data_IF_933269964124
#
_entry.id   IF_933269964124
#
_cell.length_a   1.000
_cell.length_b   1.000
_cell.length_c   1.000
_cell.angle_alpha   90.00
_cell.angle_beta   90.00
_cell.angle_gamma   90.00
#
_symmetry.space_group_name_H-M   'P 1'
#
loop_
_entity.id
_entity.type
_entity.pdbx_description
1 polymer ?
#
# COMPACT_ATOMS: atom_id res chain seq x y z
N UNK A 1 -0.50 -3.05 -13.11
CA UNK A 1 -1.31 -2.01 -12.55
C UNK A 1 -1.41 -2.00 -11.16
N UNK A 2 -1.45 -3.27 -10.35
CA UNK A 2 -1.44 -3.38 -8.87
C UNK A 2 -0.24 -2.26 -7.94
N UNK A 3 0.74 -2.32 -8.54
CA UNK A 3 2.24 -1.41 -8.15
C UNK A 3 1.68 0.06 -8.39
N UNK A 4 1.18 0.67 -9.33
CA UNK A 4 0.76 2.10 -9.66
C UNK A 4 -0.30 2.74 -8.86
N UNK A 5 -1.49 1.67 -8.67
CA UNK A 5 -1.79 2.12 -7.40
C UNK A 5 -1.79 2.76 -6.44
N UNK A 6 -0.44 2.36 -5.84
CA UNK A 6 -0.25 2.54 -4.47
C UNK A 6 1.17 3.11 -4.59
N UNK A 7 1.94 3.83 -5.78
CA UNK A 7 2.40 4.65 -6.35
C UNK A 7 2.06 6.12 -5.91
N UNK A 8 1.17 5.92 -7.15
CA UNK A 8 0.38 7.42 -7.54
C UNK A 8 -0.01 7.69 -6.43
N UNK A 9 -0.90 7.48 -5.48
CA UNK A 9 -1.17 8.48 -4.31
C UNK A 9 0.05 8.97 -3.12
N UNK A 10 1.35 8.26 -3.51
CA UNK A 10 2.68 8.63 -2.65
C UNK A 10 3.12 9.75 -3.27
N UNK A 11 2.86 9.72 -4.76
CA UNK A 11 3.09 11.18 -5.76
C UNK A 11 2.61 12.35 -5.85
N UNK A 12 1.06 11.83 -5.56
CA UNK A 12 0.28 13.09 -5.26
C UNK A 12 0.43 13.76 -3.75
N UNK A 13 0.56 13.11 -2.80
CA UNK A 13 0.83 13.52 -1.67
C UNK A 13 2.15 14.46 -1.77
N UNK A 14 3.43 13.84 -1.98
CA UNK A 14 4.54 14.52 -2.33
C UNK A 14 4.26 15.71 -2.99
N UNK A 15 3.55 15.61 -4.08
CA UNK A 15 3.26 16.92 -5.09
C UNK A 15 2.63 18.24 -4.12
N UNK A 16 1.26 17.73 -3.54
CA UNK A 16 0.74 18.25 -2.59
C UNK A 16 1.48 19.20 -1.66
N UNK A 17 2.89 18.39 -0.77
CA UNK A 17 3.26 19.28 0.43
C UNK A 17 4.57 19.58 -0.55
N UNK A 18 5.09 19.88 -1.65
CA UNK A 18 5.68 20.80 -2.77
C UNK A 18 4.62 22.37 -3.05
N UNK A 19 3.68 22.00 -3.59
CA UNK A 19 3.05 23.01 -3.80
C UNK A 19 2.30 23.88 -2.53
N UNK A 20 2.37 23.59 -0.93
CA UNK A 20 2.00 23.99 0.16
C UNK A 20 3.38 24.67 0.20
N UNK A 21 4.39 24.20 0.40
CA UNK A 21 5.64 24.45 0.85
C UNK A 21 6.05 25.73 -0.72
N UNK A 22 5.70 25.53 -1.41
CA UNK A 22 5.76 26.55 -2.36
C UNK A 22 7.17 26.26 -2.94
N UNK A 23 7.58 25.35 -2.95
CA UNK A 23 9.41 25.00 -3.26
C UNK A 23 9.65 23.40 -3.41
N UNK A 24 9.77 22.98 -4.32
CA UNK A 24 10.99 21.56 -4.24
C UNK A 24 12.04 22.19 -3.41
N UNK A 25 12.34 20.70 -2.83
CA UNK A 25 13.95 20.55 -1.90
C UNK A 25 14.65 19.25 -2.62
N UNK A 26 16.08 19.27 -2.23
CA UNK A 26 16.61 18.38 -2.83
C UNK A 26 16.01 16.50 -2.85
N UNK A 27 15.94 16.62 -0.78
CA UNK A 27 15.28 15.33 -0.41
C UNK A 27 14.02 14.89 -1.33
N UNK A 28 13.33 15.52 -2.12
CA UNK A 28 12.15 15.33 -2.81
C UNK A 28 12.36 14.26 -4.23
N UNK A 29 13.55 14.33 -4.59
CA UNK A 29 13.78 13.28 -5.40
C UNK A 29 14.22 11.67 -4.79
N UNK A 30 14.47 12.23 -3.31
CA UNK A 30 14.74 10.74 -2.60
C UNK A 30 13.57 10.50 -2.47
N UNK A 31 12.64 10.85 -1.97
CA UNK A 31 10.87 10.51 -2.19
C UNK A 31 10.08 10.33 -3.04
N UNK A 32 10.44 10.70 -3.96
CA UNK A 32 9.80 10.06 -5.23
C UNK A 32 10.06 8.79 -5.96
N UNK A 33 11.83 9.02 -5.73
CA UNK A 33 12.72 7.35 -5.51
C UNK A 33 11.99 6.48 -5.16
N UNK A 34 12.27 6.32 -3.73
CA UNK A 34 12.30 5.73 -2.70
C UNK A 34 10.85 5.49 -2.34
N UNK A 35 9.79 6.39 -2.61
CA UNK A 35 8.18 5.30 -2.72
C UNK A 35 7.68 5.12 -3.72
N UNK A 36 8.55 4.87 -4.58
CA UNK A 36 8.68 3.59 -6.42
C UNK A 36 9.05 2.58 -5.90
N UNK A 37 10.36 2.70 -5.43
CA UNK A 37 10.95 1.23 -4.75
C UNK A 37 10.31 0.66 -3.63
N UNK A 38 9.45 1.31 -2.09
CA UNK A 38 8.31 0.83 -1.96
C UNK A 38 7.55 0.13 -2.18
N UNK A 39 6.58 1.25 -2.67
CA UNK A 39 5.40 0.65 -3.59
C UNK A 39 5.17 -0.47 -4.10
N UNK A 40 6.92 -0.77 -5.15
CA UNK A 40 7.10 -2.42 -5.58
C UNK A 40 6.91 -3.13 -4.79
N UNK A 41 8.35 -2.94 -3.51
CA UNK A 41 8.53 -3.88 -2.61
C UNK A 41 7.05 -4.46 -1.69
N UNK A 42 6.25 -3.81 -1.36
CA UNK A 42 5.10 -3.50 -0.67
C UNK A 42 3.95 -4.23 -0.85
N UNK A 43 4.09 -3.69 -2.46
CA UNK A 43 3.01 -4.78 -3.74
C UNK A 43 3.19 -6.01 -3.59
N UNK A 44 4.46 -6.33 -3.19
CA UNK A 44 4.91 -7.66 -3.77
C UNK A 44 4.49 -8.68 -2.07
N UNK A 45 4.82 -8.00 -1.03
CA UNK A 45 4.83 -8.23 -0.01
C UNK A 45 3.35 -8.52 0.35
N UNK A 46 2.25 -7.84 0.04
CA UNK A 46 1.20 -7.74 0.29
C UNK A 46 0.12 -8.41 -0.29
N UNK A 47 0.60 -8.83 -1.87
CA UNK A 47 0.09 -9.93 -2.60
C UNK A 47 0.42 -11.03 -2.02
N UNK A 48 1.66 -11.17 -1.75
CA UNK A 48 2.19 -12.24 -0.76
C UNK A 48 1.22 -13.13 0.57
N UNK A 49 1.05 -11.74 1.33
CA UNK A 49 0.10 -11.63 2.45
C UNK A 49 -1.21 -12.24 2.21
N UNK A 50 -1.66 -11.76 0.97
CA UNK A 50 -3.31 -11.74 0.21
C UNK A 50 -3.18 -13.34 0.00
N UNK A 51 -2.38 -14.00 -0.76
CA UNK A 51 -2.20 -15.07 -1.16
C UNK A 51 -1.98 -15.96 -0.06
N UNK A 52 -1.57 -15.73 1.35
CA UNK A 52 -0.98 -16.92 2.35
C UNK A 52 -2.43 -17.07 3.14
N UNK A 53 -2.89 -15.66 3.18
CA UNK A 53 -4.42 -15.68 3.85
C UNK A 53 -5.81 -16.62 3.36
N UNK A 54 -5.51 -16.24 2.28
CA UNK A 54 -6.27 -17.19 1.28
C UNK A 54 -6.04 -18.21 0.59
N UNK A 55 -5.31 -18.43 0.76
CA UNK A 55 -4.75 -20.22 0.40
C UNK A 55 -5.48 -21.66 0.83
N UNK A 56 -6.29 -21.47 1.61
CA UNK A 56 -7.50 -22.40 1.61
C UNK A 56 -8.69 -22.20 0.80
N UNK A 57 -9.28 -20.42 0.54
CA UNK A 57 -10.35 -20.36 -0.19
C UNK A 57 -9.86 -20.73 -1.92
N UNK A 58 -8.43 -20.21 -2.24
CA UNK A 58 -7.98 -20.38 -3.02
C UNK A 58 -7.81 -21.47 -4.05
N UNK A 59 -7.66 -22.21 -2.61
CA UNK A 59 -7.09 -24.36 -3.17
C UNK A 59 -8.81 -24.67 -4.50
N UNK A 60 -10.23 -24.19 -3.44
CA UNK A 60 -11.30 -24.49 -3.74
C UNK A 60 -11.84 -23.84 -4.76
N UNK A 61 -11.33 -23.49 -5.32
CA UNK A 61 -11.63 -21.94 -6.59
C UNK A 61 -10.23 -22.49 -7.75
N UNK A 62 -11.49 -22.71 -8.94
CA UNK A 62 -10.47 -22.80 -10.17
C UNK A 62 -9.78 -22.47 -11.00
N UNK A 63 -10.14 -20.99 -10.79
CA UNK A 63 -9.28 -19.88 -11.64
C UNK A 63 -7.98 -19.11 -10.76
N UNK A 64 -8.29 -19.98 -9.03
CA UNK A 64 -7.17 -19.57 -8.49
C UNK A 64 -6.57 -20.85 -7.65
N UNK A 65 -6.75 -21.90 -8.25
CA UNK A 65 -6.32 -22.69 -7.56
C UNK A 65 -4.65 -23.73 -7.94
N UNK A 66 -4.50 -22.77 -9.24
CA UNK A 66 -3.24 -22.41 -9.72
C UNK A 66 -1.76 -21.99 -9.20
N UNK A 67 -2.18 -21.29 -8.57
CA UNK A 67 -1.35 -19.72 -7.93
C UNK A 67 -0.55 -20.66 -6.98
N UNK A 68 1.09 -19.96 -7.16
CA UNK A 68 2.04 -20.81 -6.37
C UNK A 68 2.14 -21.41 -4.78
N UNK A 69 1.21 -20.94 -4.44
CA UNK A 69 1.30 -21.31 -2.55
C UNK A 69 -0.12 -22.00 -2.58
N UNK A 70 -1.60 -22.24 -3.25
CA UNK A 70 -2.72 -23.11 -3.01
C UNK A 70 -1.80 -24.24 -4.13
N UNK A 71 -1.49 -24.32 -5.26
CA UNK A 71 -0.38 -25.70 -5.65
C UNK A 71 0.92 -26.14 -5.38
N UNK A 72 0.94 -25.39 -4.21
CA UNK A 72 2.60 -26.30 -3.33
C UNK A 72 3.64 -26.01 -4.30
N UNK A 73 3.47 -25.24 -5.70
CA UNK A 73 5.02 -24.64 -6.27
C UNK A 73 5.37 -24.26 -5.30
N UNK A 74 5.30 -23.33 -4.05
CA UNK A 74 6.19 -22.57 -3.62
C UNK A 74 5.52 -23.07 -2.10
N UNK A 75 6.37 -23.40 -1.52
CA UNK A 75 6.34 -23.47 0.09
C UNK A 75 5.69 -22.58 1.09
N UNK A 76 4.68 -22.47 2.08
CA UNK A 76 4.45 -21.28 2.87
C UNK A 76 5.38 -20.32 3.32
N UNK A 77 6.72 -21.32 4.13
CA UNK A 77 7.38 -20.63 4.26
C UNK A 77 8.66 -19.92 4.19
N UNK A 78 9.06 -20.40 2.65
CA UNK A 78 9.32 -19.78 1.73
C UNK A 78 9.03 -18.78 0.86
N UNK A 79 7.25 -18.41 0.93
CA UNK A 79 6.64 -17.37 0.99
C UNK A 79 6.52 -16.26 1.99
N UNK A 80 6.46 -16.67 3.43
CA UNK A 80 6.98 -15.50 4.21
C UNK A 80 7.93 -15.10 4.07
N UNK A 81 9.38 -15.90 3.80
CA UNK A 81 10.40 -15.38 4.10
C UNK A 81 10.60 -14.22 3.37
N UNK A 82 10.23 -14.62 1.55
CA UNK A 82 9.97 -13.56 0.62
C UNK A 82 9.70 -12.69 0.88
N UNK A 83 7.96 -12.76 1.47
CA UNK A 83 7.29 -11.66 1.99
C UNK A 83 8.01 -10.30 3.08
N UNK A 84 8.70 -11.04 4.23
CA UNK A 84 9.51 -10.60 4.97
C UNK A 84 10.94 -9.55 4.78
N UNK A 85 11.06 -10.27 3.76
CA UNK A 85 12.79 -10.15 3.07
C UNK A 85 12.31 -8.34 2.18
N UNK A 86 11.23 -8.60 1.65
CA UNK A 86 10.43 -7.00 0.76
C UNK A 86 10.24 -6.21 1.85
N UNK A 87 9.38 -6.48 3.05
CA UNK A 87 9.36 -5.59 4.20
C UNK A 87 10.30 -4.92 4.73
N UNK A 88 11.58 -5.65 4.98
CA UNK A 88 12.64 -5.35 5.55
C UNK A 88 12.90 -3.96 4.64
N UNK A 89 13.82 -4.53 3.25
CA UNK A 89 14.10 -3.77 2.45
C UNK A 89 13.25 -2.71 2.07
N UNK A 90 11.86 -2.36 2.27
CA UNK A 90 10.75 -1.38 2.28
C UNK A 90 10.95 -0.30 3.71
N UNK A 91 11.30 -0.92 4.57
CA UNK A 91 11.79 -0.89 5.69
C UNK A 91 12.74 0.40 6.32
N UNK A 92 13.89 -0.12 5.47
CA UNK A 92 15.42 0.49 5.04
C UNK A 92 15.21 1.94 4.64
N UNK A 93 13.81 2.11 3.62
CA UNK A 93 14.43 3.22 2.68
C UNK A 93 12.98 3.90 3.42
N UNK A 94 11.80 3.38 4.07
CA UNK A 94 11.29 4.21 4.92
C UNK A 94 12.37 5.11 6.25
N UNK A 95 12.97 4.32 7.32
CA UNK A 95 13.91 4.57 8.16
C UNK A 95 14.44 6.32 7.39
N UNK A 96 15.22 6.39 6.16
CA UNK A 96 15.77 7.33 5.80
C UNK A 96 14.55 8.71 5.52
N UNK A 97 13.40 8.46 5.61
CA UNK A 97 12.43 9.37 5.77
C UNK A 97 11.94 10.79 7.42
N UNK A 98 11.38 11.30 6.89
CA UNK A 98 10.82 11.96 7.99
C UNK A 98 10.86 11.07 9.12
N UNK A 99 10.52 11.62 10.60
CA UNK A 99 10.13 10.85 11.44
C UNK A 99 8.20 10.55 11.78
N UNK A 100 7.77 11.32 11.45
CA UNK A 100 6.08 11.78 11.07
C UNK A 100 5.89 10.35 9.95
N UNK A 101 6.40 10.46 8.82
CA UNK A 101 6.36 9.45 7.59
C UNK A 101 6.68 8.01 8.32
N UNK A 102 7.76 7.68 8.87
CA UNK A 102 8.09 6.52 9.53
C UNK A 102 6.63 6.21 10.41
N UNK A 103 6.25 6.67 11.26
CA UNK A 103 5.09 6.63 12.22
C UNK A 103 3.74 6.11 11.29
N UNK A 104 3.80 6.61 10.13
CA UNK A 104 2.41 6.33 9.14
C UNK A 104 3.11 5.06 8.53
N UNK A 105 3.84 4.95 7.94
CA UNK A 105 4.42 3.78 7.50
C UNK A 105 4.72 2.63 8.29
N UNK A 106 4.77 2.48 9.52
CA UNK A 106 3.94 1.59 10.55
C UNK A 106 2.85 1.32 11.01
N UNK A 107 2.24 1.98 10.65
CA UNK A 107 0.80 2.40 10.86
C UNK A 107 -0.27 1.75 9.87
N UNK A 108 0.75 2.06 8.49
CA UNK A 108 -0.24 1.69 7.70
C UNK A 108 -0.12 -0.23 7.37
N UNK A 109 1.03 -0.39 8.67
CA UNK A 109 0.60 -2.24 8.54
C UNK A 109 -0.61 -2.57 9.09
N UNK A 110 -1.48 -1.92 9.74
CA UNK A 110 -2.86 -2.30 10.69
C UNK A 110 -3.64 -2.75 9.09
N UNK A 111 -4.13 -1.91 8.35
CA UNK A 111 -5.03 -1.63 6.93
C UNK A 111 -4.45 -2.44 6.06
N UNK A 112 -2.73 -2.72 6.00
CA UNK A 112 -2.27 -3.73 5.17
C UNK A 112 -2.71 -5.34 5.61
N UNK A 113 -2.43 -5.09 7.26
CA UNK A 113 -3.05 -6.88 7.67
C UNK A 113 -4.29 -7.31 7.59
N UNK A 114 -5.29 -6.03 7.71
CA UNK A 114 -6.52 -6.13 8.28
C UNK A 114 -7.41 -6.75 7.03
N UNK A 115 -6.78 -5.93 5.46
CA UNK A 115 -7.72 -5.78 4.11
C UNK A 115 -7.98 -7.36 3.67
N UNK A 116 -7.03 -8.34 3.67
CA UNK A 116 -7.46 -9.79 3.36
C UNK A 116 -8.72 -10.37 3.80
N UNK A 117 -8.96 -10.24 4.93
CA UNK A 117 -9.69 -10.79 5.94
C UNK A 117 -11.19 -9.94 5.80
N UNK A 118 -10.98 -8.54 5.49
CA UNK A 118 -12.30 -7.64 5.45
C UNK A 118 -13.37 -8.59 3.97
N UNK A 119 -13.24 -9.56 3.80
CA UNK A 119 -13.83 -10.13 2.51
C UNK A 119 -14.97 -11.21 3.62
N UNK A 120 -14.63 -11.60 4.58
CA UNK A 120 -15.07 -12.31 5.31
C UNK A 120 -16.40 -11.74 6.50
N UNK A 121 -16.25 -10.17 7.09
CA UNK A 121 -16.94 -9.57 7.57
C UNK A 121 -17.66 -8.14 7.16
N UNK A 122 -17.31 -8.22 6.10
CA UNK A 122 -18.00 -6.89 5.59
C UNK A 122 -18.60 -7.04 4.10
N UNK A 123 -19.74 -6.51 4.01
CA UNK A 123 -20.06 -6.46 2.44
C UNK A 123 -18.80 -5.85 1.60
N UNK A 124 -18.37 -4.91 2.63
CA UNK A 124 -17.43 -3.52 1.61
C UNK A 124 -16.44 -4.15 1.63
N UNK A 125 -15.62 -4.69 1.27
CA UNK A 125 -13.96 -5.07 1.38
C UNK A 125 -13.49 -4.00 0.74
N UNK A 126 -13.76 -3.61 -0.29
CA UNK A 126 -13.00 -2.26 -1.00
C UNK A 126 -12.92 -1.24 -0.16
N UNK A 127 -14.17 -1.07 0.32
CA UNK A 127 -13.30 0.50 1.72
C UNK A 127 -12.00 0.49 2.18
N UNK A 128 -11.54 -0.67 2.89
CA UNK A 128 -10.25 -1.93 3.56
C UNK A 128 -9.46 -1.59 2.32
N UNK A 129 -9.32 -1.74 1.37
CA UNK A 129 -8.42 -1.96 0.06
C UNK A 129 -8.04 0.04 0.03
N UNK A 130 -9.24 0.56 -0.53
CA UNK A 130 -8.79 1.98 -0.78
C UNK A 130 -8.45 2.61 0.47
N UNK A 131 -8.59 2.14 1.51
CA UNK A 131 -8.02 3.01 2.95
C UNK A 131 -5.95 2.51 2.92
N UNK A 132 -5.81 0.63 2.91
CA UNK A 132 -4.78 0.92 2.44
C UNK A 132 -4.05 1.71 1.53
N UNK A 133 -4.31 1.87 0.26
CA UNK A 133 -3.80 2.02 -1.02
C UNK A 133 -3.59 3.60 -1.18
N UNK A 134 -4.41 4.05 -0.73
CA UNK A 134 -4.15 5.53 -0.83
C UNK A 134 -3.28 6.01 0.33
N UNK A 135 -2.58 5.35 1.69
CA UNK A 135 -2.09 5.46 2.10
C UNK A 135 -0.51 6.50 2.68
N UNK A 136 -0.29 5.71 0.77
CA UNK A 136 1.02 6.56 0.26
C UNK A 136 0.72 8.17 0.58
N UNK A 137 -0.50 8.88 0.28
CA UNK A 137 -0.58 10.18 0.29
C UNK A 137 -0.40 10.81 1.58
N UNK A 138 -0.52 10.26 2.75
CA UNK A 138 -0.12 10.38 4.12
C UNK A 138 1.20 10.32 4.01
N UNK A 139 1.92 9.22 3.93
CA UNK A 139 3.06 8.84 4.05
C UNK A 139 4.31 9.95 3.15
N UNK A 140 4.01 10.06 1.85
CA UNK A 140 4.72 11.12 1.22
C UNK A 140 4.66 11.97 1.67
N UNK A 141 3.52 13.18 1.70
CA UNK A 141 3.15 13.89 2.06
C UNK A 141 3.74 14.62 3.45
N UNK A 142 3.61 13.82 4.40
CA UNK A 142 4.22 13.90 5.46
C UNK A 142 5.95 13.76 5.61
N UNK A 143 6.28 12.98 4.55
CA UNK A 143 7.95 12.68 4.49
C UNK A 143 8.45 13.83 3.61
N UNK A 144 8.08 14.85 3.25
CA UNK A 144 8.24 16.24 2.82
C UNK A 144 8.19 16.99 3.78
N UNK A 145 6.68 17.32 4.30
CA UNK A 145 6.37 18.53 5.39
C UNK A 145 6.92 18.25 6.93
N UNK A 146 7.34 17.23 7.08
CA UNK A 146 6.91 16.64 8.60
C UNK A 146 5.84 16.68 9.21
N UNK A 147 4.81 17.03 8.62
CA UNK A 147 3.39 17.32 9.30
C UNK A 147 2.19 16.32 8.82
N UNK A 148 1.09 16.12 9.04
CA UNK A 148 -0.42 16.07 8.14
C UNK A 148 -0.85 17.30 8.10
N UNK A 149 -1.84 17.75 7.49
CA UNK A 149 -2.65 19.27 7.37
C UNK A 149 -3.83 18.49 7.30
N UNK A 150 -5.26 19.16 7.01
CA UNK A 150 -6.59 18.97 6.62
C UNK A 150 -6.39 18.79 5.44
N UNK A 151 -5.71 19.81 4.28
CA UNK A 151 -5.53 19.72 3.26
C UNK A 151 -5.06 17.99 2.76
N UNK A 152 -4.04 17.12 3.56
CA UNK A 152 -3.50 15.73 3.04
C UNK A 152 -5.07 15.17 3.37
N UNK A 153 -5.25 15.10 4.55
CA UNK A 153 -6.68 14.71 4.93
C UNK A 153 -7.64 14.26 3.83
N UNK A 154 -8.44 15.68 3.31
CA UNK A 154 -9.14 15.66 2.12
C UNK A 154 -8.28 14.57 0.77
N UNK A 155 -7.47 15.21 0.75
CA UNK A 155 -7.02 14.05 -0.61
C UNK A 155 -7.06 13.18 -0.51
N UNK A 156 -6.35 12.55 0.71
CA UNK A 156 -6.84 10.47 1.13
C UNK A 156 -8.16 10.14 1.23
N UNK A 157 -9.02 11.05 1.48
CA UNK A 157 -10.63 10.54 1.77
C UNK A 157 -11.00 10.64 0.31
N UNK A 158 -10.69 11.61 -0.33
CA UNK A 158 -11.11 11.74 -1.92
C UNK A 158 -10.56 10.50 -2.85
N UNK A 159 -9.15 10.23 -2.66
CA UNK A 159 -8.55 9.27 -3.17
C UNK A 159 -9.20 7.70 -2.76
N UNK A 160 -9.75 7.41 -1.09
CA UNK A 160 -10.69 6.49 -1.48
C UNK A 160 -11.69 6.09 -1.88
N UNK A 161 -12.61 7.29 -1.77
CA UNK A 161 -13.50 7.27 -2.56
C UNK A 161 -13.31 6.94 -4.17
N UNK A 162 -12.40 7.71 -4.95
CA UNK A 162 -12.44 7.37 -6.37
C UNK A 162 -11.77 5.49 -6.41
N UNK A 163 -11.08 5.09 -5.58
CA UNK A 163 -10.94 3.58 -5.55
C UNK A 163 -11.78 3.00 -5.22
N UNK A 164 -12.95 3.47 -4.15
CA UNK A 164 -14.44 2.78 -4.28
C UNK A 164 -15.26 2.73 -5.46
N UNK A 165 -15.04 3.96 -6.38
CA UNK A 165 -16.12 4.00 -7.43
C UNK A 165 -14.85 3.40 -8.56
N UNK A 166 -14.04 3.45 -8.82
CA UNK A 166 -13.20 2.30 -9.57
C UNK A 166 -13.33 1.04 -9.52
N UNK A 167 -13.06 0.87 -8.50
CA UNK A 167 -13.39 -0.56 -7.83
C UNK A 167 -14.75 -1.38 -7.94
N UNK A 168 -15.62 -0.40 -7.86
CA UNK A 168 -17.40 -0.93 -8.35
C UNK A 168 -17.42 -0.96 -9.77
N UNK A 169 -16.55 -0.03 -10.56
CA UNK A 169 -17.07 -0.86 -12.05
C UNK A 169 -16.32 -1.65 -12.90
N UNK A 170 -15.43 -2.39 -11.77
CA UNK A 170 -14.68 -3.34 -12.08
C UNK A 170 -15.76 -4.71 -11.97
N UNK A 171 -16.35 -4.45 -10.96
CA UNK A 171 -17.41 -5.88 -10.25
C UNK A 171 -19.00 -5.42 -11.04
N UNK A 172 -19.11 -5.04 -12.11
CA UNK A 172 -20.15 -5.39 -12.87
C UNK A 172 -19.63 -5.66 -14.37
#
# INVERSE_FOLDING_TARGET
>A
IGTWLLLLPCWWGLMLGILIDGRPVIGDLWIFVGCGIGAFLMRGAGCTWNDISDRDIDSAVERTRSRPIPSEQVSLQRAVIWMVLQAILASVILFSFHKVAIYLGILSLLPVAIYPFAKRFTWWPQVFLGIAFNWGILLAFAAHTGTVTLATMIMYVGAIFWTLFYLSLIHI
#
